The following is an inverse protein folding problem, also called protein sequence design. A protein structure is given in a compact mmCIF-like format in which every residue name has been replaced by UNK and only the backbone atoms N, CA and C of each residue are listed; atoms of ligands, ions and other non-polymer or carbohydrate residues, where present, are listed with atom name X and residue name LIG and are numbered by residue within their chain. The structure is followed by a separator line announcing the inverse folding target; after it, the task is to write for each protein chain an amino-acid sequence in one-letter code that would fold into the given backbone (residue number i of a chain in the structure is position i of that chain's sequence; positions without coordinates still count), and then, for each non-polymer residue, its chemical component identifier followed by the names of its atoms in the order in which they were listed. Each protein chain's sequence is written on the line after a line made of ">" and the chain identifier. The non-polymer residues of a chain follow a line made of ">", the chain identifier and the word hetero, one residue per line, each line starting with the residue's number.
data_IF_597453095771
#
_entry.id   IF_597453095771
#
_cell.length_a   1.000
_cell.length_b   1.000
_cell.length_c   1.000
_cell.angle_alpha   90.00
_cell.angle_beta   90.00
_cell.angle_gamma   90.00
#
_symmetry.space_group_name_H-M   'P 1'
#
loop_
_entity.id
_entity.type
_entity.pdbx_description
1 polymer ?
#
# COMPACT_ATOMS: atom_id res chain seq x y z
N UNK A 1 -10.87 -16.81 -20.88
CA UNK A 1 -11.57 -17.17 -19.41
C UNK A 1 -10.77 -17.20 -18.11
N UNK A 2 -10.63 -16.46 -16.76
CA UNK A 2 -9.36 -16.44 -15.70
C UNK A 2 -8.78 -17.39 -15.34
N UNK A 3 -7.64 -17.40 -14.76
CA UNK A 3 -6.62 -18.56 -14.20
C UNK A 3 -7.76 -19.08 -12.66
N UNK A 4 -9.08 -18.63 -12.73
CA UNK A 4 -9.92 -19.44 -12.21
C UNK A 4 -11.23 -19.94 -12.62
N UNK A 5 -10.88 -20.10 -14.07
CA UNK A 5 -12.19 -20.10 -14.88
C UNK A 5 -13.76 -19.78 -14.65
N UNK A 6 -13.58 -18.55 -13.76
CA UNK A 6 -14.79 -17.56 -13.40
C UNK A 6 -15.61 -16.86 -14.44
N UNK A 7 -17.03 -17.44 -13.98
CA UNK A 7 -17.77 -16.19 -15.29
C UNK A 7 -17.25 -14.53 -15.14
N UNK A 8 -17.42 -14.06 -16.19
CA UNK A 8 -17.25 -12.81 -16.15
C UNK A 8 -18.09 -12.14 -15.67
N UNK A 9 -19.47 -12.12 -15.15
CA UNK A 9 -20.13 -12.06 -14.94
C UNK A 9 -19.54 -11.56 -12.91
N UNK A 10 -19.53 -13.10 -12.53
CA UNK A 10 -19.00 -13.25 -11.12
C UNK A 10 -17.74 -12.66 -11.00
N UNK A 11 -16.76 -12.53 -11.97
CA UNK A 11 -15.75 -11.92 -11.53
C UNK A 11 -15.28 -10.47 -11.68
N UNK A 12 -16.79 -9.94 -12.43
CA UNK A 12 -17.26 -8.21 -12.27
C UNK A 12 -17.59 -7.46 -10.81
N UNK A 13 -18.42 -9.29 -10.57
CA UNK A 13 -18.90 -8.67 -9.54
C UNK A 13 -18.14 -8.66 -7.75
N UNK A 14 -17.16 -9.58 -7.67
CA UNK A 14 -16.05 -9.58 -7.33
C UNK A 14 -15.06 -8.38 -7.07
N UNK A 15 -14.57 -7.78 -8.25
CA UNK A 15 -14.42 -6.57 -8.20
C UNK A 15 -14.66 -5.29 -7.78
N UNK A 16 -16.10 -5.44 -8.00
CA UNK A 16 -17.19 -4.53 -7.30
C UNK A 16 -17.18 -4.68 -5.62
N UNK A 17 -17.25 -5.90 -5.57
CA UNK A 17 -17.19 -5.79 -4.21
C UNK A 17 -16.07 -5.81 -3.78
N UNK A 18 -14.66 -5.70 -4.01
CA UNK A 18 -13.24 -5.11 -3.74
C UNK A 18 -13.41 -3.28 -3.88
N UNK A 19 -14.14 -2.81 -4.93
CA UNK A 19 -14.04 -1.19 -5.00
C UNK A 19 -15.02 -0.38 -4.17
N UNK A 20 -16.33 -0.70 -3.84
CA UNK A 20 -17.25 -0.47 -2.67
C UNK A 20 -16.72 -0.12 -1.14
N UNK A 21 -15.94 -0.90 -0.48
CA UNK A 21 -14.97 -0.78 0.32
C UNK A 21 -13.89 0.25 0.72
N UNK A 22 -13.64 0.14 -0.53
CA UNK A 22 -12.47 1.22 -0.63
C UNK A 22 -13.16 2.52 -0.74
N UNK A 23 -14.44 2.86 -1.00
CA UNK A 23 -15.06 4.22 -0.73
C UNK A 23 -15.19 4.66 0.67
N UNK A 24 -16.06 4.00 1.55
CA UNK A 24 -16.63 3.77 2.58
C UNK A 24 -15.52 3.56 3.62
N UNK A 25 -14.82 2.79 3.26
CA UNK A 25 -13.62 2.78 4.75
C UNK A 25 -12.56 3.38 4.68
N UNK A 26 -12.44 4.23 3.56
CA UNK A 26 -11.89 5.75 3.49
C UNK A 26 -12.26 6.83 4.87
N UNK A 27 -13.04 6.77 4.86
CA UNK A 27 -14.02 7.48 5.98
C UNK A 27 -13.68 6.95 7.42
N UNK A 28 -13.65 5.86 7.56
CA UNK A 28 -12.88 4.93 8.90
C UNK A 28 -11.67 5.24 9.13
N UNK A 29 -10.83 4.95 7.98
CA UNK A 29 -9.14 5.50 7.90
C UNK A 29 -8.71 7.10 8.09
N UNK A 30 -9.58 7.84 7.66
CA UNK A 30 -9.33 9.49 8.50
C UNK A 30 -9.62 8.96 10.09
N UNK A 31 -10.61 8.74 10.13
CA UNK A 31 -10.80 8.69 11.80
C UNK A 31 -9.30 7.80 12.44
N UNK A 32 -9.35 6.66 11.76
CA UNK A 32 -7.88 5.73 12.35
C UNK A 32 -6.68 6.73 12.67
N UNK A 33 -6.92 7.61 11.44
CA UNK A 33 -5.58 8.27 11.31
C UNK A 33 -5.48 9.60 12.49
N UNK A 34 -6.56 9.98 12.61
CA UNK A 34 -6.95 11.06 13.46
C UNK A 34 -6.19 10.63 15.21
N UNK A 35 -6.85 9.13 15.53
CA UNK A 35 -6.22 8.53 16.76
C UNK A 35 -5.05 8.26 17.01
N UNK A 36 -4.25 7.64 15.65
CA UNK A 36 -3.51 6.71 16.29
C UNK A 36 -2.23 7.28 15.46
N UNK A 37 -2.50 8.49 14.60
CA UNK A 37 -1.20 9.10 13.86
C UNK A 37 -1.11 9.09 12.46
N UNK A 38 -1.33 10.06 11.16
CA UNK A 38 -1.11 9.24 9.73
C UNK A 38 0.06 8.19 10.08
N UNK A 39 1.34 8.72 10.27
CA UNK A 39 2.44 7.98 10.25
C UNK A 39 2.44 6.82 9.94
N UNK A 40 2.10 6.67 11.64
CA UNK A 40 1.84 5.34 11.95
C UNK A 40 0.70 3.80 10.97
N UNK A 41 -0.27 4.71 10.93
CA UNK A 41 -1.25 4.29 10.04
C UNK A 41 -0.81 4.09 8.82
N UNK A 42 0.09 4.89 7.96
CA UNK A 42 0.63 4.38 6.87
C UNK A 42 1.74 3.59 6.71
N UNK A 43 2.64 3.26 8.01
CA UNK A 43 3.48 2.06 7.88
C UNK A 43 2.93 1.40 8.23
N UNK A 44 1.96 0.68 9.09
CA UNK A 44 1.25 -0.54 9.25
C UNK A 44 0.27 -1.14 7.67
N UNK A 45 -0.55 0.01 7.19
CA UNK A 45 -0.74 -0.26 5.74
C UNK A 45 -0.18 -0.69 4.83
N UNK A 46 1.20 -0.21 4.98
CA UNK A 46 2.57 -0.64 3.95
C UNK A 46 2.91 -2.27 4.18
N UNK A 47 2.62 -2.71 5.61
CA UNK A 47 3.34 -3.79 5.93
C UNK A 47 2.31 -4.83 5.93
N UNK A 48 0.98 -4.37 5.75
CA UNK A 48 0.02 -5.49 5.43
C UNK A 48 -0.12 -5.29 4.24
N UNK A 49 0.09 -4.43 3.23
CA UNK A 49 0.12 -4.80 1.64
C UNK A 49 1.03 -5.55 1.44
N UNK A 50 2.57 -5.31 2.39
CA UNK A 50 3.48 -6.00 1.54
C UNK A 50 3.37 -7.76 1.66
N UNK A 51 3.27 -7.61 2.71
CA UNK A 51 3.10 -9.45 3.00
C UNK A 51 1.34 -9.61 2.43
N UNK A 52 0.22 -9.17 1.95
CA UNK A 52 -0.84 -9.40 1.63
C UNK A 52 -0.34 -9.48 -0.59
N UNK A 53 0.56 -8.71 -0.68
CA UNK A 53 1.10 -8.62 -2.10
C UNK A 53 2.27 -10.18 -2.62
N UNK A 54 2.74 -10.28 -1.13
CA UNK A 54 4.26 -11.40 -1.35
C UNK A 54 2.95 -12.82 -1.61
N UNK A 55 2.05 -13.19 -0.89
CA UNK A 55 1.12 -13.98 -0.76
C UNK A 55 0.39 -14.09 -2.25
N UNK A 56 0.02 -13.30 -2.50
CA UNK A 56 -0.78 -13.48 -3.78
C UNK A 56 0.16 -13.19 -5.30
N UNK A 57 1.46 -12.82 -4.77
CA UNK A 57 2.67 -12.72 -6.19
C UNK A 57 3.15 -14.28 -6.49
N UNK A 58 2.54 -15.21 -5.63
CA UNK A 58 3.20 -16.85 -5.95
C UNK A 58 2.04 -17.08 -6.89
N UNK A 59 2.95 -17.85 -8.10
CA UNK A 59 1.92 -18.28 -9.22
C UNK A 59 1.72 -19.44 -9.29
N UNK A 60 0.64 -19.73 -9.36
CA UNK A 60 0.25 -21.04 -9.65
C UNK A 60 1.37 -22.30 -10.14
N UNK A 61 1.41 -22.94 -9.33
CA UNK A 61 2.46 -24.15 -9.88
C UNK A 61 2.11 -25.90 -9.52
N UNK A 62 2.15 -26.35 -10.71
CA UNK A 62 2.60 -27.70 -10.53
C UNK A 62 3.46 -28.42 -9.98
N UNK A 63 4.26 -29.27 -9.10
CA UNK A 63 5.00 -29.82 -8.77
C UNK A 63 4.98 -31.43 -8.88
N UNK A 64 5.66 -32.07 -9.79
CA UNK A 64 5.38 -33.28 -10.24
C UNK A 64 6.67 -34.00 -9.26
N UNK A 65 6.43 -34.92 -8.25
CA UNK A 65 7.94 -35.54 -7.49
C UNK A 65 7.28 -36.88 -7.88
N UNK A 66 8.91 -37.71 -8.18
CA UNK A 66 8.81 -38.77 -8.46
C UNK A 66 8.77 -39.43 -7.57
N UNK A 67 7.92 -40.17 -6.93
CA UNK A 67 7.96 -41.18 -5.68
C UNK A 67 7.98 -42.71 -6.01
N UNK A 68 8.69 -43.57 -5.00
CA UNK A 68 8.50 -45.06 -5.38
C UNK A 68 7.06 -45.66 -5.86
N UNK A 69 5.89 -45.12 -6.24
CA UNK A 69 4.74 -45.51 -6.09
C UNK A 69 4.21 -45.13 -7.28
N UNK A 70 4.85 -44.17 -7.71
CA UNK A 70 4.86 -43.46 -9.34
C UNK A 70 5.05 -41.66 -9.33
N UNK A 71 4.76 -40.49 -10.03
CA UNK A 71 4.43 -39.59 -10.39
C UNK A 71 3.34 -39.05 -9.44
N UNK A 72 3.58 -38.04 -8.61
CA UNK A 72 2.68 -37.59 -7.61
C UNK A 72 2.45 -36.04 -8.06
N UNK A 73 1.71 -35.23 -8.40
CA UNK A 73 1.23 -34.00 -8.65
C UNK A 73 0.89 -33.37 -7.37
N UNK A 74 1.50 -32.50 -6.87
CA UNK A 74 1.10 -31.32 -6.41
C UNK A 74 0.72 -30.19 -6.59
N UNK A 75 -0.46 -29.25 -6.55
CA UNK A 75 -0.73 -27.81 -6.94
C UNK A 75 -0.44 -27.40 -5.73
N UNK A 76 0.43 -26.75 -5.79
CA UNK A 76 0.77 -25.35 -4.82
C UNK A 76 0.52 -24.03 -5.86
N UNK A 77 -0.75 -23.63 -4.83
CA UNK A 77 -1.00 -22.22 -5.46
C UNK A 77 -2.40 -21.65 -4.62
N UNK A 78 -2.39 -20.15 -5.18
CA UNK A 78 -3.63 -20.00 -3.93
C UNK A 78 -5.51 -20.44 -4.38
N UNK A 79 -6.08 -21.05 -3.43
CA UNK A 79 -6.95 -21.20 -4.20
C UNK A 79 -8.08 -19.75 -4.19
N UNK A 80 -9.44 -19.85 -4.68
CA UNK A 80 -10.04 -18.51 -5.23
C UNK A 80 -10.63 -17.93 -4.25
N UNK A 81 -11.32 -18.45 -3.43
CA UNK A 81 -11.32 -17.98 -1.45
C UNK A 81 -9.91 -17.50 -0.72
N UNK A 82 -9.15 -18.14 -1.03
CA UNK A 82 -7.53 -17.18 -0.25
C UNK A 82 -7.20 -16.19 -0.86
N UNK A 83 -7.30 -16.41 -2.48
CA UNK A 83 -7.21 -14.79 -3.39
C UNK A 83 -8.37 -13.77 -3.12
N UNK A 84 -9.32 -14.40 -3.30
CA UNK A 84 -10.58 -12.82 -2.47
C UNK A 84 -10.47 -12.26 -1.71
N UNK A 85 -10.14 -13.36 -0.27
CA UNK A 85 -9.70 -12.38 0.82
C UNK A 85 -8.70 -12.07 0.84
N UNK A 86 -7.66 -12.27 0.42
CA UNK A 86 -6.63 -11.51 0.29
C UNK A 86 -6.57 -9.97 -0.37
N UNK A 87 -7.12 -9.86 -1.39
CA UNK A 87 -7.22 -8.75 -2.09
C UNK A 87 -8.37 -8.22 -1.68
N UNK A 88 -9.57 -8.69 -0.59
CA UNK A 88 -10.20 -7.99 -0.31
C UNK A 88 -9.62 -6.88 1.23
N UNK A 89 -8.77 -7.75 1.77
CA UNK A 89 -7.52 -7.41 3.11
C UNK A 89 -6.93 -5.95 1.91
N UNK A 90 -6.08 -6.29 1.06
CA UNK A 90 -5.51 -5.08 0.30
C UNK A 90 -6.44 -4.34 -0.35
N UNK A 91 -7.46 -4.37 -0.45
CA UNK A 91 -8.49 -3.04 -0.48
C UNK A 91 -8.27 -2.48 0.85
N UNK A 92 -8.94 -2.98 1.75
CA UNK A 92 -8.78 -1.95 3.01
C UNK A 92 -8.01 -1.51 3.83
N UNK A 93 -6.76 -1.71 3.18
CA UNK A 93 -5.44 -1.33 3.81
C UNK A 93 -5.11 -0.19 2.59
N UNK A 94 -5.40 -0.51 1.19
CA UNK A 94 -4.87 0.59 0.70
C UNK A 94 -6.53 2.01 0.73
N UNK A 95 -7.26 1.96 1.02
CA UNK A 95 -8.68 2.50 1.67
C UNK A 95 -7.87 3.31 2.56
N UNK A 96 -7.07 2.80 3.63
CA UNK A 96 -6.88 3.61 4.54
C UNK A 96 -5.25 4.29 4.58
N UNK A 97 -4.35 3.76 3.70
CA UNK A 97 -3.48 4.34 3.47
C UNK A 97 -3.95 5.87 2.68
N UNK A 98 -4.77 5.62 1.77
CA UNK A 98 -4.81 6.56 0.89
C UNK A 98 -5.70 7.79 1.76
N UNK A 99 -6.71 7.64 2.76
CA UNK A 99 -6.74 8.16 3.99
C UNK A 99 -5.62 9.19 4.43
N UNK A 100 -4.87 8.05 5.03
CA UNK A 100 -3.69 8.48 6.15
C UNK A 100 -2.80 9.39 5.50
N UNK A 101 -2.79 9.23 4.22
CA UNK A 101 -1.40 10.00 3.02
C UNK A 101 -1.95 11.17 2.89
N UNK A 102 -3.73 11.44 3.24
CA UNK A 102 -3.83 13.20 3.22
C UNK A 102 -4.13 13.93 4.08
N UNK A 103 -4.26 12.78 5.70
CA UNK A 103 -3.58 13.26 6.61
C UNK A 103 -2.80 13.59 7.33
N UNK A 104 -1.42 12.36 6.74
CA UNK A 104 -0.23 13.23 6.81
C UNK A 104 0.17 14.70 5.88
N UNK A 105 -0.33 14.83 5.14
CA UNK A 105 -0.27 16.26 4.19
C UNK A 105 -1.05 17.35 5.23
N UNK A 106 -2.14 16.89 5.55
CA UNK A 106 -2.42 18.31 6.52
C UNK A 106 -1.85 18.53 7.84
N UNK A 107 -1.11 17.38 8.51
CA UNK A 107 -0.18 17.83 9.83
C UNK A 107 1.17 18.29 9.26
N UNK A 108 2.02 17.70 8.38
CA UNK A 108 3.49 18.21 7.91
C UNK A 108 3.33 19.31 6.91
N UNK A 109 2.12 19.54 6.26
CA UNK A 109 2.00 20.64 5.60
C UNK A 109 0.80 21.73 5.76
N UNK A 110 0.79 22.42 6.47
CA UNK A 110 -0.54 22.78 6.87
C UNK A 110 -0.53 24.22 6.11
N UNK A 111 -0.01 25.01 5.53
CA UNK A 111 0.41 26.62 5.02
C UNK A 111 0.36 25.42 3.19
N UNK A 112 0.52 24.68 3.08
CA UNK A 112 0.47 24.39 1.67
C UNK A 112 -0.04 23.06 1.38
N UNK A 113 -1.04 22.67 2.01
CA UNK A 113 -2.14 21.55 1.61
C UNK A 113 -2.56 20.79 0.06
N UNK A 114 -3.03 22.33 -0.58
CA UNK A 114 -3.33 22.24 -1.82
C UNK A 114 -2.53 22.12 -2.94
N UNK A 115 -1.58 22.87 -2.73
CA UNK A 115 -0.30 22.16 -3.40
C UNK A 115 -0.10 21.27 -3.77
N UNK A 116 0.44 20.52 -2.11
CA UNK A 116 1.02 18.98 -2.47
C UNK A 116 0.36 17.95 -2.37
N UNK A 117 -1.20 18.22 -2.13
CA UNK A 117 -2.20 17.60 -2.12
C UNK A 117 -2.54 17.33 -3.93
N UNK A 118 -2.16 18.06 -4.33
CA UNK A 118 -2.14 18.12 -6.20
C UNK A 118 -1.15 17.09 -6.78
N UNK A 119 -0.11 17.56 -6.27
CA UNK A 119 1.11 16.78 -6.53
C UNK A 119 1.18 15.56 -6.07
N UNK A 120 0.54 14.93 -4.96
CA UNK A 120 0.27 13.50 -4.93
C UNK A 120 -1.11 13.14 -5.48
N UNK A 121 -1.88 13.97 -5.73
CA UNK A 121 -3.08 12.86 -6.43
C UNK A 121 -2.71 13.26 -8.33
N UNK A 122 -1.75 13.41 -8.66
CA UNK A 122 -0.92 14.02 -9.89
C UNK A 122 -0.20 12.40 -10.01
N UNK A 123 0.81 12.26 -9.41
CA UNK A 123 1.25 11.01 -8.72
C UNK A 123 0.86 9.67 -9.35
N UNK A 124 -0.64 10.22 -7.86
CA UNK A 124 -1.75 8.83 -8.31
C UNK A 124 -2.43 8.44 -9.70
N UNK A 125 -2.55 9.63 -10.13
CA UNK A 125 -2.94 8.91 -11.27
C UNK A 125 -1.90 8.98 -12.38
N UNK A 126 -1.04 9.64 -12.42
CA UNK A 126 -0.06 8.75 -13.30
C UNK A 126 0.22 7.49 -12.79
N UNK A 127 0.21 7.24 -11.95
CA UNK A 127 0.46 5.73 -11.15
C UNK A 127 -0.81 4.76 -11.31
N UNK A 128 -2.01 5.37 -11.59
CA UNK A 128 -3.47 4.74 -12.02
C UNK A 128 -3.45 4.37 -13.90
N UNK A 129 -2.70 5.20 -14.33
CA UNK A 129 -2.51 5.11 -16.16
C UNK A 129 -1.37 4.26 -16.40
N UNK A 130 0.05 4.63 -15.37
CA UNK A 130 1.03 3.48 -16.41
C UNK A 130 0.99 1.59 -15.56
N UNK A 131 0.47 2.03 -14.19
CA UNK A 131 0.33 0.50 -13.98
C UNK A 131 0.17 -0.49 -14.32
N UNK A 132 -1.39 -0.28 -15.08
CA UNK A 132 -2.19 -1.51 -15.95
C UNK A 132 -1.42 -1.93 -17.34
N UNK A 133 -0.87 -0.77 -18.02
CA UNK A 133 0.13 -0.71 -18.83
C UNK A 133 1.34 -1.88 -18.93
N UNK A 134 1.91 -1.70 -17.68
CA UNK A 134 2.54 -1.73 -17.36
C UNK A 134 2.44 -3.91 -16.99
N UNK A 135 1.45 -3.47 -16.20
CA UNK A 135 0.79 -5.12 -15.82
C UNK A 135 0.34 -5.93 -17.25
N UNK A 136 -0.49 -5.16 -18.35
CA UNK A 136 0.02 -5.95 -19.29
C UNK A 136 0.75 -6.35 -19.96
N UNK A 137 2.08 -5.48 -20.40
CA UNK A 137 3.41 -5.83 -21.17
C UNK A 137 3.96 -7.01 -19.68
N UNK A 138 3.98 -6.95 -18.71
CA UNK A 138 4.39 -8.23 -17.94
C UNK A 138 3.57 -9.44 -18.11
N UNK A 139 2.75 -9.18 -18.37
CA UNK A 139 1.90 -10.78 -18.58
C UNK A 139 2.11 -10.86 -19.79
N UNK A 140 2.30 -10.16 -20.93
CA UNK A 140 2.42 -10.82 -22.02
C UNK A 140 4.05 -10.91 -22.04
N UNK A 141 5.17 -10.50 -21.46
CA UNK A 141 6.32 -11.14 -21.29
C UNK A 141 6.53 -12.38 -21.11
N UNK A 142 6.16 -12.49 -19.96
CA UNK A 142 5.99 -13.53 -18.78
C UNK A 142 5.25 -14.99 -19.08
N UNK A 143 4.26 -14.34 -19.93
CA UNK A 143 3.16 -15.36 -19.67
C UNK A 143 2.35 -15.84 -18.40
N UNK A 144 2.75 -15.67 -17.59
CA UNK A 144 2.25 -15.13 -15.65
C UNK A 144 1.72 -14.13 -15.09
N UNK A 145 0.35 -14.43 -15.02
CA UNK A 145 -0.64 -13.01 -13.94
C UNK A 145 -0.25 -12.70 -12.92
N UNK A 146 0.26 -13.76 -12.47
CA UNK A 146 1.09 -13.21 -10.78
C UNK A 146 2.01 -12.12 -10.88
N UNK A 147 2.67 -12.09 -12.06
CA UNK A 147 3.90 -11.16 -12.42
C UNK A 147 3.29 -9.33 -12.49
N UNK A 148 2.05 -9.21 -12.25
CA UNK A 148 1.37 -7.86 -12.45
C UNK A 148 1.29 -7.80 -10.30
N UNK A 149 1.19 -8.72 -9.78
CA UNK A 149 1.40 -8.78 -7.96
C UNK A 149 3.36 -8.61 -7.98
N UNK A 150 3.67 -9.39 -8.36
CA UNK A 150 5.15 -9.19 -8.33
C UNK A 150 5.94 -7.88 -8.39
N UNK A 151 5.25 -6.83 -9.30
CA UNK A 151 5.84 -6.09 -9.75
C UNK A 151 5.05 -4.86 -8.56
N UNK A 152 4.18 -4.79 -8.25
CA UNK A 152 3.47 -4.26 -6.64
C UNK A 152 4.09 -4.27 -5.70
N UNK A 153 4.51 -5.71 -5.30
CA UNK A 153 4.88 -6.02 -4.17
C UNK A 153 6.36 -4.96 -4.75
N UNK A 154 6.65 -5.26 -5.55
CA UNK A 154 8.85 -4.18 -5.54
C UNK A 154 8.37 -2.89 -4.91
N UNK A 155 6.99 -2.23 -5.67
CA UNK A 155 6.96 -0.89 -5.65
C UNK A 155 6.77 -0.85 -4.06
N UNK A 156 6.16 -1.83 -3.60
CA UNK A 156 5.73 -1.61 -1.89
C UNK A 156 6.68 -1.68 -1.33
N UNK A 157 8.00 -2.63 -1.34
CA UNK A 157 9.14 -2.50 -0.91
C UNK A 157 10.08 -1.47 -1.26
N UNK A 158 10.31 -0.68 -2.07
CA UNK A 158 10.92 0.15 -2.54
C UNK A 158 10.40 1.83 -1.41
N UNK A 159 8.70 1.46 -1.73
CA UNK A 159 8.16 2.50 -0.81
C UNK A 159 8.41 2.80 0.74
N UNK A 160 8.04 0.83 1.27
CA UNK A 160 8.74 0.85 2.52
C UNK A 160 9.87 0.97 2.68
N UNK A 161 11.11 0.54 2.31
CA UNK A 161 12.66 1.66 2.18
C UNK A 161 12.80 2.80 2.66
N UNK A 162 12.21 3.47 1.19
CA UNK A 162 11.87 5.22 0.93
C UNK A 162 11.36 5.37 2.91
N UNK A 163 10.50 5.29 2.94
CA UNK A 163 9.72 5.50 3.99
C UNK A 163 10.75 5.54 5.50
N UNK A 164 10.85 4.00 5.52
CA UNK A 164 12.11 3.91 6.79
C UNK A 164 13.44 5.22 7.20
N UNK A 165 13.99 5.13 5.95
CA UNK A 165 14.97 5.88 5.69
C UNK A 165 14.46 7.64 5.93
N UNK A 166 13.28 8.35 5.48
CA UNK A 166 12.92 9.33 5.67
C UNK A 166 12.22 9.68 6.85
N UNK A 167 11.21 8.55 7.74
CA UNK A 167 10.69 8.82 8.72
C UNK A 167 11.11 8.36 9.79
N UNK A 168 11.49 6.82 9.84
CA UNK A 168 12.02 6.53 11.16
C UNK A 168 13.55 6.56 11.74
N UNK A 169 13.75 7.07 10.66
CA UNK A 169 15.19 7.09 10.96
C UNK A 169 15.56 8.68 11.37
N UNK A 170 14.54 9.47 10.59
CA UNK A 170 14.79 11.08 11.84
C UNK A 170 13.93 11.35 12.87
N UNK A 171 13.19 10.48 13.21
CA UNK A 171 12.75 10.93 14.43
C UNK A 171 12.95 11.32 15.51
N UNK A 172 14.41 10.34 16.07
CA UNK A 172 15.21 11.02 17.41
C UNK A 172 15.66 12.11 17.29
N UNK A 173 16.21 13.00 16.10
CA UNK A 173 16.50 14.00 15.52
C UNK A 173 15.72 15.61 15.88
N UNK A 174 14.11 15.34 15.16
CA UNK A 174 13.45 16.06 15.71
C UNK A 174 12.65 15.88 16.94
N UNK A 175 12.80 14.54 17.87
CA UNK A 175 12.47 15.05 19.32
C UNK A 175 13.28 15.81 19.96
N UNK A 176 15.02 15.41 19.47
CA UNK A 176 15.99 16.27 20.53
C UNK A 176 15.85 17.78 20.37
N UNK A 177 15.20 18.30 19.09
CA UNK A 177 15.11 19.78 18.86
C UNK A 177 13.97 20.20 19.51
N UNK A 178 12.90 19.13 19.49
CA UNK A 178 11.96 20.48 19.76
C UNK A 178 12.03 20.38 21.54
N UNK A 179 13.03 19.78 22.30
CA UNK A 179 13.19 19.75 23.86
C UNK A 179 14.31 21.04 24.16
N UNK A 180 14.76 21.60 22.76
CA UNK A 180 15.19 22.87 23.11
C UNK A 180 14.99 23.81 23.46
N UNK A 181 15.14 24.39 25.32
CA UNK A 181 14.64 25.62 25.70
C UNK A 181 14.90 26.60 24.23
N UNK A 182 13.75 27.72 24.52
CA UNK A 182 13.47 28.59 23.33
C UNK A 182 15.01 29.51 24.39
N UNK A 183 15.66 29.94 23.58
CA UNK A 183 16.49 31.18 24.01
C UNK A 183 15.75 32.07 24.61
N UNK A 184 15.56 32.40 26.31
CA UNK A 184 15.15 33.54 27.24
C UNK A 184 15.85 34.88 26.58
N UNK A 185 15.05 35.32 25.52
CA UNK A 185 15.61 37.14 25.48
C UNK A 185 15.19 37.81 26.60
N UNK A 186 16.20 37.51 27.53
CA UNK A 186 16.39 38.27 28.88
C UNK A 186 16.79 39.86 28.44
N UNK A 187 15.89 40.59 28.36
CA UNK A 187 15.97 42.18 29.07
C UNK A 187 15.98 43.25 27.93
N UNK A 188 15.52 43.57 26.61
CA UNK A 188 15.37 44.97 26.19
C UNK A 188 15.68 45.82 27.34
N UNK A 189 16.97 46.36 27.58
CA UNK A 189 16.68 47.54 28.91
C UNK A 189 15.46 48.48 28.73
N UNK A 190 14.54 49.04 29.83
CA UNK A 190 13.84 50.09 29.00
C UNK A 190 14.58 51.36 29.30
N UNK A 191 14.75 51.95 28.42
CA UNK A 191 15.85 53.34 28.15
C UNK A 191 14.47 54.53 28.96
N UNK A 192 15.80 55.30 29.86
CA UNK A 192 14.97 56.76 30.16
C UNK A 192 14.25 57.44 29.61
#
# INVERSE_FOLDING_TARGET
>A
MGEFGLDIRVAALLAACFSLPGGVLRAVGGVMSDKFGAHKVTWWVMWVSWICLFLLSYPQTELTIQTVNGPQTFSIGLNAWAFTVLMFIVGIAWAFGKASVFKYISDDYPDNIGAISGIVGLAGGLGGFVLPIMFGALVDLTGVRSSSFMLLYGVVWVSLIWMYFSEVRKTPVMGAAAQMPLPVISSIPKGE
#
